data_IF_253491158259
#
_entry.id   IF_253491158259
#
_cell.length_a   1.000
_cell.length_b   1.000
_cell.length_c   1.000
_cell.angle_alpha   90.00
_cell.angle_beta   90.00
_cell.angle_gamma   90.00
#
_symmetry.space_group_name_H-M   'P 1'
#
loop_
_entity.id
_entity.type
_entity.pdbx_description
1 polymer ?
#
# COMPACT_ATOMS: atom_id res chain seq x y z
N UNK A 1 55.13 -14.03 -28.93
CA UNK A 1 54.32 -13.36 -28.75
C UNK A 1 52.69 -13.74 -29.32
N UNK A 2 52.10 -14.10 -28.06
CA UNK A 2 50.72 -13.82 -27.71
C UNK A 2 49.79 -12.69 -27.21
N UNK A 3 49.44 -12.22 -28.19
CA UNK A 3 48.09 -10.97 -27.92
C UNK A 3 47.19 -11.44 -27.32
N UNK A 4 46.79 -11.53 -26.20
CA UNK A 4 45.51 -11.66 -25.27
C UNK A 4 44.63 -10.52 -26.09
N UNK A 5 43.24 -11.48 -26.14
CA UNK A 5 42.27 -11.06 -26.97
C UNK A 5 41.56 -10.78 -25.18
N UNK A 6 41.81 -9.62 -25.14
CA UNK A 6 40.80 -9.26 -24.23
C UNK A 6 39.59 -8.57 -24.55
N UNK A 7 38.59 -9.95 -24.28
CA UNK A 7 37.28 -9.14 -24.86
C UNK A 7 36.87 -8.41 -24.19
N UNK A 8 36.23 -7.14 -25.12
CA UNK A 8 35.19 -6.49 -24.40
C UNK A 8 33.80 -7.01 -24.28
N UNK A 9 33.83 -7.60 -22.75
CA UNK A 9 32.41 -7.82 -22.63
C UNK A 9 31.66 -6.14 -22.43
N UNK A 10 30.97 -6.09 -23.45
CA UNK A 10 30.12 -5.03 -23.55
C UNK A 10 29.29 -4.72 -22.35
N UNK A 11 29.65 -4.12 -21.46
CA UNK A 11 29.10 -3.59 -20.01
C UNK A 11 27.58 -3.80 -20.48
N UNK A 12 26.46 -4.62 -20.28
CA UNK A 12 25.55 -5.17 -20.23
C UNK A 12 24.74 -4.40 -19.56
N UNK A 13 23.79 -3.16 -19.80
CA UNK A 13 22.93 -2.46 -19.41
C UNK A 13 22.17 -3.23 -18.34
N UNK A 14 21.82 -2.47 -17.10
CA UNK A 14 20.78 -2.69 -16.08
C UNK A 14 19.94 -3.35 -17.13
N UNK A 15 19.09 -4.31 -16.68
CA UNK A 15 17.45 -4.65 -16.81
C UNK A 15 16.62 -5.48 -16.09
N UNK A 16 15.60 -4.73 -16.11
CA UNK A 16 14.20 -4.18 -14.66
C UNK A 16 13.05 -4.94 -15.52
N UNK A 17 12.25 -5.49 -14.92
CA UNK A 17 11.44 -5.82 -14.99
C UNK A 17 10.34 -5.54 -14.08
N UNK A 18 9.01 -5.04 -14.59
CA UNK A 18 7.69 -5.00 -14.02
C UNK A 18 6.62 -5.76 -14.18
N UNK A 19 5.97 -6.52 -13.51
CA UNK A 19 4.75 -7.34 -13.51
C UNK A 19 3.55 -6.24 -12.87
N UNK A 20 3.10 -6.10 -13.32
CA UNK A 20 1.61 -5.80 -12.37
C UNK A 20 0.18 -6.33 -13.38
N UNK A 21 -0.29 -6.89 -11.91
CA UNK A 21 -1.68 -8.26 -12.79
C UNK A 21 -2.92 -6.79 -12.81
N UNK A 22 -3.10 -7.67 -14.17
CA UNK A 22 -4.66 -6.91 -14.86
C UNK A 22 -6.13 -6.77 -13.91
N UNK A 23 -6.34 -5.55 -13.30
CA UNK A 23 -7.47 -5.77 -12.15
C UNK A 23 -7.83 -6.69 -11.68
N UNK A 24 -6.67 -6.89 -11.02
CA UNK A 24 -6.33 -8.13 -9.59
C UNK A 24 -7.44 -8.44 -8.68
N UNK A 25 -7.98 -8.19 -8.03
CA UNK A 25 -9.03 -8.61 -7.14
C UNK A 25 -10.23 -8.81 -7.95
N UNK A 26 -10.75 -8.40 -9.47
CA UNK A 26 -11.68 -8.72 -10.04
C UNK A 26 -11.30 -10.00 -10.66
N UNK A 27 -9.91 -10.20 -11.45
CA UNK A 27 -9.31 -11.47 -12.21
C UNK A 27 -9.03 -12.68 -11.24
N UNK A 28 -8.70 -12.08 -9.41
CA UNK A 28 -8.67 -13.06 -8.62
C UNK A 28 -10.05 -13.85 -8.92
N UNK A 29 -11.15 -13.34 -8.46
CA UNK A 29 -12.45 -13.88 -8.48
C UNK A 29 -13.07 -14.51 -9.84
N UNK A 30 -12.10 -13.72 -11.05
CA UNK A 30 -12.67 -14.44 -11.70
C UNK A 30 -11.90 -15.86 -12.47
N UNK A 31 -11.15 -15.83 -11.59
CA UNK A 31 -9.91 -17.07 -12.10
C UNK A 31 -10.69 -18.26 -10.61
N UNK A 32 -11.20 -17.88 -9.54
CA UNK A 32 -12.11 -18.68 -8.58
C UNK A 32 -13.36 -19.47 -9.40
N UNK A 33 -14.44 -18.39 -9.84
CA UNK A 33 -15.50 -18.66 -10.62
C UNK A 33 -16.16 -18.29 -11.46
N UNK A 34 -15.34 -18.89 -12.26
CA UNK A 34 -15.08 -18.27 -13.83
C UNK A 34 -16.53 -18.38 -14.61
N UNK A 35 -17.70 -19.29 -14.08
CA UNK A 35 -19.05 -19.55 -14.99
C UNK A 35 -19.78 -17.98 -14.32
N UNK A 36 -19.26 -17.35 -13.17
CA UNK A 36 -20.02 -16.88 -12.45
C UNK A 36 -19.85 -15.08 -12.93
N UNK A 37 -18.40 -15.22 -13.10
CA UNK A 37 -17.65 -13.61 -13.03
C UNK A 37 -16.46 -13.04 -14.56
N UNK A 38 -16.35 -14.70 -15.46
CA UNK A 38 -15.67 -14.68 -16.64
C UNK A 38 -16.36 -13.22 -17.87
N UNK A 39 -15.80 -12.38 -18.02
CA UNK A 39 -16.55 -11.86 -19.01
C UNK A 39 -17.52 -10.95 -18.96
N UNK A 40 -17.78 -10.81 -17.63
CA UNK A 40 -18.90 -9.89 -16.84
C UNK A 40 -18.34 -8.87 -16.47
N UNK A 41 -18.69 -7.55 -17.00
CA UNK A 41 -18.81 -6.27 -15.77
C UNK A 41 -19.00 -6.26 -14.03
N UNK A 42 -17.59 -6.69 -13.17
CA UNK A 42 -17.67 -6.91 -11.79
C UNK A 42 -16.74 -5.79 -11.80
N UNK A 43 -17.10 -5.44 -10.09
CA UNK A 43 -16.52 -4.03 -9.16
C UNK A 43 -16.25 -4.89 -7.50
N UNK A 44 -14.73 -4.92 -7.66
CA UNK A 44 -14.65 -5.56 -5.63
C UNK A 44 -14.87 -3.77 -4.87
N UNK A 45 -16.18 -3.76 -3.90
CA UNK A 45 -16.21 -2.93 -3.35
C UNK A 45 -16.76 -3.43 -1.75
N UNK A 46 -16.49 -2.14 -1.18
CA UNK A 46 -16.38 -2.72 0.58
C UNK A 46 -18.21 -2.08 0.53
N UNK A 47 -18.40 -2.53 2.15
CA UNK A 47 -19.65 -2.52 2.21
C UNK A 47 -20.10 -0.96 2.34
N UNK A 48 -21.30 -0.75 1.48
CA UNK A 48 -21.86 0.34 1.26
C UNK A 48 -22.82 0.88 3.07
N UNK A 49 -23.28 0.09 3.55
CA UNK A 49 -24.11 0.03 4.50
C UNK A 49 -22.46 0.88 6.07
N UNK A 50 -21.82 0.34 6.21
CA UNK A 50 -20.82 0.48 6.75
C UNK A 50 -20.21 2.07 5.88
N UNK A 51 -20.93 2.74 5.56
CA UNK A 51 -19.78 4.22 4.30
C UNK A 51 -18.63 3.52 3.38
N UNK A 52 -18.35 1.93 3.53
CA UNK A 52 -16.98 1.53 3.11
C UNK A 52 -16.89 0.90 1.58
N UNK A 53 -18.08 1.69 0.55
CA UNK A 53 -18.78 1.52 -0.33
C UNK A 53 -18.08 2.16 -1.66
N UNK A 54 -16.69 2.41 -1.51
CA UNK A 54 -15.74 2.34 -2.66
C UNK A 54 -15.23 1.42 -3.56
N UNK A 55 -15.69 1.66 -4.96
CA UNK A 55 -15.40 0.24 -5.66
C UNK A 55 -13.51 0.76 -5.50
N UNK A 56 -12.95 -0.63 -5.13
CA UNK A 56 -11.36 -0.57 -4.85
C UNK A 56 -11.06 -1.31 -6.23
N UNK A 57 -11.20 -2.32 -6.91
CA UNK A 57 -11.14 -2.28 -8.76
C UNK A 57 -12.22 -2.32 -9.31
N UNK A 58 -12.34 -2.89 -10.74
CA UNK A 58 -12.96 -2.77 -11.64
C UNK A 58 -12.50 -3.55 -12.96
N UNK A 59 -13.04 -4.76 -12.95
CA UNK A 59 -13.13 -5.45 -14.62
C UNK A 59 -12.67 -4.93 -15.74
N UNK A 60 -12.28 -5.32 -16.84
CA UNK A 60 -12.29 -4.55 -18.18
C UNK A 60 -13.78 -4.33 -18.53
N UNK A 61 -14.35 -5.38 -18.26
CA UNK A 61 -15.66 -4.74 -19.00
C UNK A 61 -16.64 -4.07 -18.26
N UNK A 62 -16.38 -3.93 -17.10
CA UNK A 62 -16.77 -2.67 -16.33
C UNK A 62 -16.64 -1.20 -16.38
N UNK A 63 -14.92 -0.96 -16.63
CA UNK A 63 -14.23 -0.13 -16.96
C UNK A 63 -14.63 0.24 -18.70
N UNK A 64 -15.27 -0.40 -19.37
CA UNK A 64 -15.38 -0.09 -21.13
C UNK A 64 -17.17 0.68 -20.73
N UNK A 65 -17.82 0.12 -18.99
CA UNK A 65 -19.12 0.93 -19.17
C UNK A 65 -18.70 2.22 -18.15
N UNK A 66 -17.70 2.78 -18.45
CA UNK A 66 -17.37 3.70 -17.73
C UNK A 66 -17.17 3.82 -15.80
N UNK A 67 -17.37 2.96 -15.37
CA UNK A 67 -16.71 2.35 -13.79
C UNK A 67 -15.44 2.20 -14.22
N UNK A 68 -14.81 2.94 -12.95
CA UNK A 68 -13.31 3.55 -12.64
C UNK A 68 -13.26 3.12 -10.85
N UNK A 69 -12.08 2.57 -10.42
CA UNK A 69 -11.42 2.40 -9.33
C UNK A 69 -11.62 3.96 -8.37
N UNK A 70 -11.71 3.93 -7.19
CA UNK A 70 -12.49 4.84 -6.77
C UNK A 70 -13.67 6.08 -6.34
N UNK A 71 -14.25 5.37 -7.32
CA UNK A 71 -15.65 5.76 -7.51
C UNK A 71 -16.68 5.08 -6.35
N UNK A 72 -17.65 5.91 -5.96
CA UNK A 72 -18.64 4.84 -4.53
C UNK A 72 -19.68 3.89 -5.63
N UNK A 73 -19.88 3.08 -5.19
CA UNK A 73 -20.69 2.19 -5.56
C UNK A 73 -22.10 2.37 -6.13
N UNK A 74 -22.45 3.51 -5.49
CA UNK A 74 -23.62 4.30 -6.11
C UNK A 74 -23.18 4.86 -7.51
N UNK A 75 -22.10 5.46 -7.67
CA UNK A 75 -22.04 6.61 -8.70
C UNK A 75 -21.32 4.62 -9.54
N UNK A 76 -21.23 4.07 -9.58
CA UNK A 76 -20.63 2.63 -10.36
C UNK A 76 -22.34 2.10 -11.12
N UNK A 77 -22.84 1.62 -10.01
CA UNK A 77 -24.07 1.42 -10.22
C UNK A 77 -25.24 2.22 -10.90
N UNK A 78 -25.03 3.80 -11.51
CA UNK A 78 -25.67 4.83 -11.76
C UNK A 78 -25.15 4.59 -13.27
N UNK A 79 -23.88 4.27 -13.77
CA UNK A 79 -23.35 4.40 -15.39
C UNK A 79 -23.26 3.00 -15.79
N UNK A 80 -23.61 1.63 -14.45
CA UNK A 80 -24.16 0.72 -15.04
C UNK A 80 -25.03 -0.30 -14.12
N UNK A 81 -26.35 -0.37 -14.35
CA UNK A 81 -26.95 -0.89 -12.94
C UNK A 81 -26.71 -2.39 -12.74
N UNK A 82 -26.34 -3.43 -14.02
CA UNK A 82 -26.08 -4.38 -13.94
C UNK A 82 -24.74 -5.05 -13.34
N UNK A 83 -24.28 -4.13 -12.69
CA UNK A 83 -22.57 -4.26 -12.20
C UNK A 83 -22.80 -4.75 -10.65
N UNK A 84 -21.46 -5.99 -11.19
CA UNK A 84 -21.61 -7.48 -10.06
C UNK A 84 -21.24 -7.26 -9.39
N UNK A 85 -20.91 -6.28 -7.93
CA UNK A 85 -20.57 -6.55 -6.69
C UNK A 85 -19.94 -7.60 -6.04
N UNK A 86 -18.27 -7.35 -5.94
CA UNK A 86 -18.18 -8.68 -5.08
C UNK A 86 -17.31 -8.11 -3.41
N UNK A 87 -17.63 -9.19 -2.70
CA UNK A 87 -17.18 -8.79 -1.61
C UNK A 87 -15.55 -8.75 -1.66
N UNK A 88 -14.80 -8.35 -0.98
CA UNK A 88 -13.02 -8.12 -1.04
C UNK A 88 -12.76 -9.51 0.20
N UNK A 89 -12.17 -9.99 -0.47
CA UNK A 89 -11.47 -11.83 0.09
C UNK A 89 -9.96 -11.62 0.23
N UNK A 90 -9.79 -10.86 1.18
CA UNK A 90 -7.93 -10.49 1.14
C UNK A 90 -7.22 -11.94 1.48
N UNK A 91 -7.44 -12.87 2.11
CA UNK A 91 -7.03 -14.26 2.34
C UNK A 91 -6.70 -14.97 0.75
N UNK A 92 -7.77 -14.54 0.37
CA UNK A 92 -7.61 -14.96 -1.31
C UNK A 92 -6.68 -14.26 -2.42
N UNK A 93 -6.85 -12.99 -1.92
CA UNK A 93 -5.95 -12.14 -2.79
C UNK A 93 -3.97 -12.27 -2.17
N UNK A 94 -3.98 -12.68 -1.37
CA UNK A 94 -2.87 -12.95 -0.66
C UNK A 94 -2.07 -14.33 -0.98
N UNK A 95 -2.96 -15.40 -1.48
CA UNK A 95 -2.47 -16.72 -2.01
C UNK A 95 -2.35 -16.55 -3.49
N UNK A 96 -2.71 -15.97 -4.17
CA UNK A 96 -2.68 -15.93 -5.88
C UNK A 96 -1.37 -14.99 -5.92
N UNK A 97 -1.33 -13.42 -5.31
CA UNK A 97 0.04 -12.40 -4.98
C UNK A 97 1.50 -13.84 -4.88
N UNK A 98 1.05 -14.18 -3.83
CA UNK A 98 2.32 -15.07 -3.44
C UNK A 98 3.04 -16.01 -4.65
N UNK A 99 1.36 -16.90 -5.18
CA UNK A 99 1.63 -17.89 -6.45
C UNK A 99 2.79 -16.97 -7.40
N UNK A 100 1.69 -15.66 -7.75
CA UNK A 100 2.78 -15.30 -8.84
C UNK A 100 3.91 -14.71 -8.79
N UNK A 101 4.56 -14.12 -7.33
CA UNK A 101 5.72 -13.38 -7.24
C UNK A 101 6.10 -14.78 -6.89
N UNK A 102 6.12 -16.37 -6.69
CA UNK A 102 7.18 -17.57 -6.78
C UNK A 102 7.50 -17.83 -7.97
N UNK A 103 6.57 -17.68 -9.01
CA UNK A 103 6.98 -17.72 -10.26
C UNK A 103 7.97 -16.67 -10.52
N UNK A 104 7.58 -15.23 -10.47
CA UNK A 104 8.52 -14.56 -10.48
C UNK A 104 10.10 -14.86 -10.31
N UNK A 105 9.80 -14.41 -8.60
CA UNK A 105 11.66 -15.46 -8.07
C UNK A 105 12.36 -16.53 -8.45
N UNK A 106 11.70 -17.15 -9.36
CA UNK A 106 12.44 -18.13 -9.78
C UNK A 106 12.98 -17.80 -11.05
N UNK A 107 13.11 -16.82 -11.85
CA UNK A 107 14.25 -16.24 -12.56
C UNK A 107 14.94 -15.67 -12.26
N UNK A 108 14.85 -14.89 -11.10
CA UNK A 108 16.00 -13.91 -10.37
C UNK A 108 15.78 -13.63 -8.54
N UNK A 109 17.18 -14.08 -7.56
CA UNK A 109 16.28 -13.70 -6.55
C UNK A 109 16.24 -12.26 -6.11
N UNK A 110 16.48 -11.59 -7.36
CA UNK A 110 16.46 -10.04 -6.85
C UNK A 110 15.08 -9.46 -7.19
N UNK A 111 14.26 -9.55 -6.32
CA UNK A 111 12.89 -9.47 -6.67
C UNK A 111 12.32 -8.08 -5.30
N UNK A 112 11.95 -7.10 -5.80
CA UNK A 112 11.04 -5.98 -4.90
C UNK A 112 9.82 -6.05 -5.10
N UNK A 113 8.67 -6.36 -3.87
CA UNK A 113 7.53 -6.13 -4.36
C UNK A 113 6.91 -5.21 -3.65
N UNK A 114 6.14 -4.65 -4.71
CA UNK A 114 5.49 -2.89 -4.30
C UNK A 114 4.64 -2.77 -3.38
N UNK A 115 3.19 -3.75 -4.25
CA UNK A 115 2.01 -4.33 -3.70
C UNK A 115 1.78 -5.75 -3.83
N UNK A 116 0.13 -5.79 -3.57
CA UNK A 116 -0.11 -7.28 -3.10
C UNK A 116 0.14 -7.69 -4.85
N UNK A 117 -0.30 -6.76 -5.85
CA UNK A 117 -0.67 -7.26 -7.75
C UNK A 117 0.56 -6.22 -8.37
N UNK A 118 1.49 -6.04 -8.02
CA UNK A 118 2.93 -5.67 -8.47
C UNK A 118 4.22 -5.55 -8.00
N UNK A 119 5.21 -6.44 -8.62
CA UNK A 119 6.73 -6.58 -8.10
C UNK A 119 7.72 -6.11 -9.05
N UNK A 120 8.91 -5.62 -9.08
CA UNK A 120 9.84 -5.43 -10.14
C UNK A 120 11.31 -6.86 -9.51
N UNK A 121 11.53 -7.00 -10.93
CA UNK A 121 12.80 -7.80 -11.37
C UNK A 121 13.53 -7.62 -12.20
N UNK A 122 15.32 -7.52 -11.16
CA UNK A 122 16.41 -6.91 -11.76
C UNK A 122 16.66 -8.43 -11.99
N UNK A 123 16.93 -8.34 -13.48
CA UNK A 123 17.30 -9.16 -14.42
C UNK A 123 18.28 -9.55 -15.40
N UNK A 124 18.98 -8.58 -15.12
CA UNK A 124 20.63 -8.52 -15.05
C UNK A 124 21.11 -9.58 -15.64
N UNK A 125 21.27 -10.48 -14.10
CA UNK A 125 21.78 -11.78 -14.45
C UNK A 125 21.52 -12.74 -15.00
N UNK A 126 20.43 -12.73 -15.44
CA UNK A 126 19.12 -13.58 -15.95
C UNK A 126 19.06 -14.83 -17.32
N UNK A 127 20.05 -13.95 -17.79
CA UNK A 127 20.78 -14.60 -19.00
C UNK A 127 20.86 -16.16 -19.42
N UNK A 128 21.08 -16.95 -18.49
CA UNK A 128 20.80 -18.63 -18.87
C UNK A 128 19.14 -18.92 -18.80
N UNK A 129 18.57 -18.29 -18.41
CA UNK A 129 16.97 -18.17 -18.79
C UNK A 129 16.26 -17.88 -20.55
N UNK A 130 16.95 -17.13 -21.05
CA UNK A 130 16.47 -16.32 -21.77
C UNK A 130 17.08 -15.03 -22.54
N UNK A 131 16.60 -14.29 -23.54
CA UNK A 131 16.41 -12.71 -23.15
C UNK A 131 15.80 -12.43 -22.36
N UNK A 132 15.80 -10.51 -22.08
CA UNK A 132 14.82 -10.54 -21.57
C UNK A 132 13.23 -10.47 -22.09
N UNK A 133 12.92 -10.60 -23.42
CA UNK A 133 12.20 -10.74 -23.81
C UNK A 133 11.62 -12.20 -23.52
N UNK A 134 12.26 -13.01 -23.67
CA UNK A 134 11.94 -14.08 -23.28
C UNK A 134 11.42 -14.43 -22.85
N UNK A 135 11.83 -14.04 -21.09
CA UNK A 135 11.77 -14.54 -19.79
C UNK A 135 10.75 -13.72 -19.18
N UNK A 136 10.20 -12.87 -19.81
CA UNK A 136 9.04 -11.79 -19.59
C UNK A 136 7.38 -12.29 -20.51
N UNK A 137 7.80 -13.16 -21.37
CA UNK A 137 7.13 -13.64 -22.44
C UNK A 137 6.84 -15.29 -21.06
N UNK A 138 7.72 -15.73 -20.84
CA UNK A 138 7.47 -17.30 -20.44
C UNK A 138 6.97 -16.79 -18.58
N UNK A 139 7.36 -15.62 -18.35
CA UNK A 139 6.80 -15.45 -16.79
C UNK A 139 5.09 -15.11 -16.83
N UNK A 140 4.78 -14.06 -17.94
CA UNK A 140 3.52 -13.98 -18.49
C UNK A 140 2.48 -15.08 -18.62
N UNK A 141 3.20 -15.92 -19.29
CA UNK A 141 2.90 -17.10 -19.72
C UNK A 141 2.54 -18.26 -19.01
N UNK A 142 3.35 -18.29 -17.54
CA UNK A 142 3.18 -19.35 -16.66
C UNK A 142 1.83 -18.55 -15.90
N UNK A 143 2.29 -17.31 -15.21
CA UNK A 143 0.98 -16.49 -14.47
C UNK A 143 -0.03 -17.01 -15.12
N UNK A 144 -0.16 -16.72 -16.45
CA UNK A 144 -1.62 -16.92 -17.21
C UNK A 144 -2.36 -18.62 -17.16
N UNK A 145 -1.48 -19.76 -16.95
CA UNK A 145 -1.50 -21.13 -17.33
C UNK A 145 -1.81 -21.69 -15.79
N UNK A 146 -1.05 -21.28 -14.99
CA UNK A 146 -0.99 -22.26 -13.37
C UNK A 146 -1.58 -21.13 -12.44
N UNK A 147 -1.86 -19.66 -12.65
CA UNK A 147 -2.89 -18.86 -11.89
C UNK A 147 -4.33 -18.46 -12.63
N UNK A 148 -4.31 -18.82 -14.02
CA UNK A 148 -5.36 -17.58 -14.89
C UNK A 148 -5.22 -16.27 -14.42
N UNK A 149 -4.29 -15.57 -14.38
CA UNK A 149 -4.26 -14.07 -14.03
C UNK A 149 -3.64 -13.54 -15.35
N UNK A 150 -4.13 -12.63 -15.60
CA UNK A 150 -3.73 -11.67 -16.62
C UNK A 150 -2.89 -10.23 -16.35
N UNK A 151 -1.54 -10.43 -16.71
CA UNK A 151 -0.59 -9.42 -16.15
C UNK A 151 -0.21 -8.79 -17.31
N UNK A 152 0.19 -7.59 -16.86
CA UNK A 152 1.02 -6.88 -17.95
C UNK A 152 2.53 -6.06 -17.57
N UNK A 153 3.28 -6.73 -18.33
CA UNK A 153 4.91 -6.98 -18.17
C UNK A 153 5.41 -5.31 -18.82
N UNK A 154 6.32 -4.91 -18.13
CA UNK A 154 7.22 -3.87 -19.00
C UNK A 154 8.56 -3.73 -18.72
N UNK A 155 9.25 -3.80 -19.74
CA UNK A 155 11.15 -4.14 -19.68
C UNK A 155 11.53 -2.86 -20.03
N UNK A 156 12.21 -2.18 -18.87
CA UNK A 156 13.32 -0.79 -19.20
C UNK A 156 14.83 -1.43 -18.09
N UNK A 157 15.68 0.11 -18.16
CA UNK A 157 16.97 -0.14 -17.73
C UNK A 157 16.79 0.21 -16.26
N UNK A 158 15.57 0.78 -15.46
CA UNK A 158 15.29 0.92 -14.32
C UNK A 158 13.99 0.71 -14.03
N UNK A 159 13.67 1.07 -13.25
CA UNK A 159 12.00 0.87 -12.51
C UNK A 159 11.29 1.68 -12.77
N UNK A 160 11.48 3.11 -13.47
CA UNK A 160 10.66 4.24 -13.81
C UNK A 160 10.04 3.44 -14.90
N UNK A 161 11.01 3.16 -15.86
CA UNK A 161 11.14 2.77 -17.34
C UNK A 161 10.00 1.52 -17.36
N UNK A 162 10.63 0.31 -16.50
CA UNK A 162 9.97 -0.93 -16.42
C UNK A 162 8.13 -0.41 -15.82
N UNK A 163 8.41 0.46 -15.17
CA UNK A 163 6.57 0.52 -14.74
C UNK A 163 6.02 1.67 -15.75
N UNK A 164 6.68 2.68 -16.46
CA UNK A 164 6.16 2.95 -17.32
C UNK A 164 5.42 2.35 -18.75
N UNK A 165 6.26 1.45 -18.66
CA UNK A 165 6.52 0.38 -19.66
C UNK A 165 4.92 -0.14 -19.54
N UNK A 166 5.10 -1.16 -18.26
CA UNK A 166 3.78 -1.93 -17.98
C UNK A 166 2.06 -1.19 -18.16
N UNK A 167 2.05 0.15 -17.82
CA UNK A 167 1.43 0.45 -17.94
C UNK A 167 0.81 1.48 -19.37
N UNK A 168 1.98 0.98 -20.44
CA UNK A 168 1.60 1.20 -21.88
C UNK A 168 0.64 0.78 -22.83
N UNK A 169 0.34 -0.62 -22.47
CA UNK A 169 -0.22 -1.72 -22.56
C UNK A 169 -1.23 -2.35 -21.75
N UNK A 170 -2.44 -2.30 -21.74
CA UNK A 170 -2.59 -3.13 -20.82
C UNK A 170 -4.51 -3.69 -21.52
N UNK A 171 -5.18 -4.53 -21.19
CA UNK A 171 -4.35 -5.71 -19.77
C UNK A 171 -3.19 -6.75 -20.95
N UNK A 172 -2.90 -7.34 -20.46
CA UNK A 172 -1.90 -8.45 -21.05
C UNK A 172 -0.47 -7.90 -21.45
N UNK A 173 -0.40 -6.91 -21.84
CA UNK A 173 0.56 -5.87 -22.86
C UNK A 173 2.11 -6.40 -22.49
N UNK A 174 2.94 -6.29 -23.13
CA UNK A 174 4.41 -6.64 -23.02
C UNK A 174 5.08 -5.60 -23.87
N UNK A 175 5.80 -4.58 -22.78
CA UNK A 175 6.07 -3.07 -23.88
C UNK A 175 7.80 -2.94 -23.60
N UNK A 176 8.63 -2.98 -24.25
CA UNK A 176 9.87 -2.69 -23.73
C UNK A 176 10.02 -0.89 -24.14
N UNK A 177 10.13 -0.76 -23.02
CA UNK A 177 11.01 1.23 -22.97
C UNK A 177 12.63 1.59 -22.63
N UNK A 178 12.87 2.10 -23.73
CA UNK A 178 14.05 2.18 -23.50
C UNK A 178 15.07 3.88 -23.28
N UNK A 179 15.63 4.60 -22.74
CA UNK A 179 16.10 5.94 -22.43
C UNK A 179 16.09 6.88 -23.96
N UNK A 180 16.11 6.15 -25.08
CA UNK A 180 16.29 6.75 -26.23
C UNK A 180 14.63 6.62 -26.53
N UNK A 181 13.76 6.35 -26.44
CA UNK A 181 12.13 6.29 -26.69
C UNK A 181 11.68 7.25 -25.85
N UNK A 182 12.38 7.54 -24.58
CA UNK A 182 11.88 8.50 -23.76
C UNK A 182 10.69 10.22 -24.42
N UNK A 183 12.28 10.56 -25.44
CA UNK A 183 11.88 11.80 -26.05
C UNK A 183 10.49 11.52 -26.90
N UNK A 184 10.45 10.21 -27.61
CA UNK A 184 9.58 9.92 -28.84
C UNK A 184 8.02 9.65 -28.00
N UNK A 185 8.01 8.95 -27.03
CA UNK A 185 7.33 7.74 -26.66
C UNK A 185 6.41 8.99 -25.02
N UNK A 186 7.23 9.80 -24.63
CA UNK A 186 6.83 9.88 -23.59
C UNK A 186 6.35 11.80 -23.54
N UNK A 187 7.47 12.18 -23.90
CA UNK A 187 7.23 14.08 -23.67
C UNK A 187 5.87 14.49 -24.14
N UNK A 188 5.56 14.58 -25.20
CA UNK A 188 4.29 14.70 -25.36
C UNK A 188 3.06 14.62 -24.82
N UNK A 189 2.86 13.57 -23.56
CA UNK A 189 2.21 13.02 -22.60
C UNK A 189 2.21 14.35 -21.64
N UNK A 190 0.86 14.57 -20.56
CA UNK A 190 0.75 15.30 -19.92
C UNK A 190 1.76 14.64 -18.75
N UNK A 191 2.16 16.00 -17.72
CA UNK A 191 3.16 15.47 -16.46
C UNK A 191 2.27 14.47 -15.30
N UNK A 192 0.88 14.42 -15.20
CA UNK A 192 0.17 13.65 -14.68
C UNK A 192 0.68 12.29 -15.14
N UNK A 193 1.00 11.91 -16.20
CA UNK A 193 0.88 10.54 -16.80
C UNK A 193 2.51 10.43 -16.44
N UNK A 194 3.20 10.97 -15.83
CA UNK A 194 4.91 10.49 -15.53
C UNK A 194 4.56 9.81 -13.92
N UNK A 195 4.65 8.21 -13.76
CA UNK A 195 5.17 7.73 -12.42
C UNK A 195 5.55 8.69 -11.75
N UNK A 196 4.73 8.46 -10.42
CA UNK A 196 5.27 9.69 -9.11
C UNK A 196 4.73 11.07 -9.31
N UNK A 197 3.79 11.80 -10.31
CA UNK A 197 3.61 12.81 -10.08
C UNK A 197 2.05 12.72 -10.32
N UNK A 198 1.30 12.60 -9.29
CA UNK A 198 0.25 12.89 -8.61
C UNK A 198 -0.40 14.16 -9.33
N UNK A 199 -2.38 14.32 -9.41
CA UNK A 199 -2.78 15.41 -9.84
C UNK A 199 -2.28 16.42 -9.19
N UNK A 200 -2.32 17.01 -7.45
CA UNK A 200 -1.91 18.07 -6.85
C UNK A 200 -0.53 18.46 -7.60
N UNK A 201 0.67 17.61 -8.16
CA UNK A 201 1.88 18.44 -8.79
C UNK A 201 1.89 18.72 -9.64
N UNK A 202 0.74 17.92 -10.49
CA UNK A 202 0.46 18.63 -12.24
C UNK A 202 -0.37 19.76 -11.77
N UNK A 203 -1.12 20.11 -11.19
CA UNK A 203 -1.70 21.11 -10.79
C UNK A 203 -0.95 22.42 -10.66
N UNK A 204 0.31 22.05 -9.92
CA UNK A 204 1.33 23.05 -9.19
C UNK A 204 2.47 23.12 -10.43
N UNK A 205 2.53 21.85 -11.36
CA UNK A 205 3.44 22.25 -12.62
C UNK A 205 2.86 23.06 -13.71
N UNK A 206 1.42 23.16 -13.95
CA UNK A 206 0.80 23.71 -14.72
C UNK A 206 0.75 24.97 -14.31
N UNK A 207 0.37 25.24 -13.13
CA UNK A 207 0.91 26.97 -12.42
C UNK A 207 2.73 27.98 -13.40
N UNK A 208 3.17 26.85 -13.31
CA UNK A 208 4.38 27.08 -13.43
C UNK A 208 4.40 27.14 -15.11
N UNK A 209 3.35 27.02 -15.59
CA UNK A 209 3.58 26.41 -17.25
C UNK A 209 3.98 25.73 -17.73
N UNK A 210 4.38 24.34 -16.53
CA UNK A 210 5.23 23.09 -17.34
C UNK A 210 4.07 22.05 -17.14
N UNK A 211 3.87 22.02 -18.57
CA UNK A 211 2.21 20.90 -18.96
C UNK A 211 2.96 19.43 -19.41
N UNK A 212 3.59 19.06 -20.18
CA UNK A 212 4.37 17.94 -20.59
C UNK A 212 5.36 18.01 -20.08
N UNK A 213 5.81 16.08 -20.12
CA UNK A 213 6.72 15.66 -19.35
C UNK A 213 8.11 16.49 -20.21
N UNK A 214 8.21 16.27 -21.48
CA UNK A 214 8.99 16.85 -21.77
C UNK A 214 9.61 18.44 -21.60
N UNK A 215 8.36 19.26 -21.30
CA UNK A 215 8.52 20.78 -20.47
C UNK A 215 9.31 20.63 -19.54
N UNK A 216 8.72 19.33 -18.63
CA UNK A 216 9.59 18.90 -17.35
C UNK A 216 10.90 18.79 -17.26
N UNK A 217 11.34 17.93 -18.24
CA UNK A 217 12.96 17.28 -18.81
C UNK A 217 13.50 18.21 -19.05
N UNK A 218 12.94 19.64 -19.96
CA UNK A 218 13.57 20.60 -19.76
C UNK A 218 13.48 21.95 -19.26
N UNK A 219 12.91 21.82 -17.50
CA UNK A 219 12.69 22.86 -17.12
C UNK A 219 13.97 22.86 -16.41
N UNK A 220 13.86 24.41 -15.76
CA UNK A 220 15.31 24.84 -14.96
C UNK A 220 15.00 24.06 -13.43
N UNK A 221 15.92 23.49 -13.04
CA UNK A 221 15.98 22.89 -12.09
C UNK A 221 16.26 23.55 -10.64
N UNK A 222 16.62 24.87 -10.80
CA UNK A 222 16.72 26.11 -9.54
C UNK A 222 15.23 26.44 -9.04
N UNK A 223 14.52 26.16 -10.61
CA UNK A 223 12.90 26.89 -10.48
C UNK A 223 11.96 25.41 -9.89
N UNK A 224 12.74 24.56 -10.24
CA UNK A 224 12.07 22.88 -9.48
C UNK A 224 12.08 22.63 -8.09
N UNK A 225 13.71 23.09 -7.57
CA UNK A 225 14.09 22.68 -6.04
C UNK A 225 13.52 23.88 -5.23
N UNK A 226 13.48 25.09 -5.91
CA UNK A 226 12.53 26.57 -5.26
C UNK A 226 10.72 26.11 -4.91
N UNK A 227 10.26 25.51 -5.85
CA UNK A 227 8.91 25.21 -6.06
C UNK A 227 8.88 23.51 -5.24
N UNK A 228 9.41 22.56 -5.00
CA UNK A 228 9.22 21.52 -5.04
C UNK A 228 10.10 20.63 -3.90
N UNK A 229 10.98 21.50 -3.09
CA UNK A 229 12.33 21.07 -2.91
C UNK A 229 12.95 19.67 -3.52
N UNK A 230 13.79 19.09 -2.48
CA UNK A 230 14.65 17.66 -3.03
C UNK A 230 13.48 17.27 -4.13
N UNK A 231 12.63 17.21 -4.18
CA UNK A 231 11.90 16.66 -5.36
C UNK A 231 11.92 16.83 -6.40
N UNK A 232 11.90 18.25 -6.90
CA UNK A 232 11.82 18.94 -8.28
C UNK A 232 13.02 18.40 -8.49
N UNK A 233 14.63 18.36 -8.52
CA UNK A 233 15.08 17.72 -9.23
C UNK A 233 15.01 16.44 -9.82
N UNK A 234 14.78 15.64 -8.61
CA UNK A 234 14.14 14.00 -9.56
C UNK A 234 13.33 14.11 -10.42
N UNK A 235 12.18 14.74 -9.80
CA UNK A 235 11.45 14.94 -11.25
C UNK A 235 11.61 14.97 -12.81
N UNK A 236 12.65 16.13 -12.49
CA UNK A 236 13.41 16.41 -13.70
C UNK A 236 13.81 15.16 -14.44
N UNK A 237 15.05 14.48 -13.44
CA UNK A 237 15.73 13.21 -13.65
C UNK A 237 14.54 11.84 -13.97
N UNK A 238 13.26 11.52 -13.81
CA UNK A 238 12.38 11.50 -14.35
C UNK A 238 11.80 11.23 -15.46
N UNK A 239 11.83 12.21 -15.80
CA UNK A 239 10.77 13.16 -17.31
C UNK A 239 12.35 13.15 -18.33
N UNK A 240 13.21 12.80 -17.93
CA UNK A 240 13.96 12.55 -18.81
C UNK A 240 14.72 10.50 -18.97
N UNK A 241 13.83 9.90 -18.15
CA UNK A 241 13.92 8.47 -17.90
C UNK A 241 15.46 7.97 -17.28
N UNK A 242 15.53 9.14 -16.37
CA UNK A 242 16.84 8.43 -15.90
C UNK A 242 16.20 8.42 -14.09
N UNK A 243 16.62 6.91 -13.74
CA UNK A 243 16.04 6.58 -12.23
C UNK A 243 17.37 5.64 -11.77
N UNK A 244 17.64 5.43 -10.48
CA UNK A 244 18.77 5.39 -9.83
C UNK A 244 18.53 4.35 -8.97
N UNK A 245 17.46 4.52 -8.47
CA UNK A 245 17.07 3.24 -7.78
C UNK A 245 17.55 1.99 -7.80
N UNK A 246 17.70 1.06 -7.36
CA UNK A 246 17.88 -0.38 -7.16
C UNK A 246 16.44 -1.10 -6.92
N UNK A 247 16.47 -2.21 -7.91
CA UNK A 247 15.22 -2.64 -6.99
C UNK A 247 15.95 -4.14 -5.64
N UNK A 248 14.95 -3.61 -4.41
CA UNK A 248 15.63 -4.32 -3.43
C UNK A 248 14.73 -5.47 -2.77
N UNK A 249 15.74 -6.36 -2.48
CA UNK A 249 15.06 -7.69 -2.01
C UNK A 249 14.46 -7.24 -0.45
N UNK A 250 14.81 -6.57 0.48
CA UNK A 250 14.07 -6.29 1.61
C UNK A 250 13.65 -4.83 1.83
N UNK A 251 12.81 -4.50 2.25
CA UNK A 251 11.71 -3.59 2.94
C UNK A 251 12.31 -2.97 3.37
N UNK A 252 12.71 -1.31 3.24
CA UNK A 252 12.85 -0.40 4.88
C UNK A 252 12.06 -0.87 5.66
N UNK A 253 12.67 -0.88 7.08
CA UNK A 253 11.98 -0.78 8.51
C UNK A 253 10.78 0.21 8.52
N UNK A 254 9.45 -0.54 8.57
CA UNK A 254 8.44 0.72 8.91
C UNK A 254 8.35 1.97 9.61
N UNK A 255 8.42 3.30 9.18
CA UNK A 255 8.41 4.15 9.86
C UNK A 255 7.08 4.52 10.84
N UNK A 256 6.18 4.09 10.23
CA UNK A 256 5.12 4.09 11.34
C UNK A 256 4.32 3.15 11.27
N UNK A 257 3.10 2.64 12.11
CA UNK A 257 2.37 1.93 12.25
C UNK A 257 1.26 2.58 12.51
N UNK A 258 0.46 2.35 11.79
CA UNK A 258 -1.08 3.46 11.57
C UNK A 258 -2.65 2.38 11.18
N UNK A 259 -3.30 2.66 12.01
CA UNK A 259 -5.08 2.14 11.64
C UNK A 259 -5.92 3.24 11.66
N UNK A 260 -6.88 3.40 10.71
CA UNK A 260 -7.59 4.52 11.15
C UNK A 260 -9.45 3.98 10.68
N UNK A 261 -10.35 3.93 10.65
CA UNK A 261 -11.84 3.70 10.45
C UNK A 261 -13.05 4.55 10.49
N UNK A 262 -13.49 4.87 9.11
CA UNK A 262 -14.67 5.48 8.75
C UNK A 262 -15.48 4.63 9.90
N UNK A 263 -16.47 5.65 10.40
CA UNK A 263 -17.44 5.18 11.44
C UNK A 263 -18.74 5.33 10.36
N UNK A 264 -19.58 3.81 10.82
CA UNK A 264 -20.83 3.82 10.00
C UNK A 264 -21.71 5.22 10.60
N UNK A 265 -21.49 5.43 11.19
CA UNK A 265 -22.60 6.87 11.59
C UNK A 265 -21.88 8.12 12.09
N UNK A 266 -21.91 9.14 12.12
CA UNK A 266 -20.90 10.47 12.63
C UNK A 266 -21.03 10.51 14.20
N UNK A 267 -20.07 10.18 14.94
CA UNK A 267 -20.38 10.40 16.73
C UNK A 267 -19.61 11.34 17.15
N UNK A 268 -20.69 12.15 18.15
CA UNK A 268 -19.95 13.40 18.94
C UNK A 268 -19.67 12.97 20.12
N UNK A 269 -20.25 11.91 21.02
CA UNK A 269 -20.51 11.16 22.00
C UNK A 269 -18.81 11.08 22.46
N UNK A 270 -18.11 11.45 23.57
CA UNK A 270 -17.22 11.25 24.01
C UNK A 270 -16.46 10.02 24.75
N UNK A 271 -17.52 9.21 25.20
CA UNK A 271 -17.45 8.02 25.66
C UNK A 271 -17.20 6.97 24.48
N UNK A 272 -17.72 7.30 23.29
CA UNK A 272 -17.87 6.16 22.08
C UNK A 272 -16.76 6.76 21.38
N UNK A 273 -16.39 7.57 20.95
CA UNK A 273 -14.74 8.32 20.72
C UNK A 273 -13.96 7.53 21.21
N UNK A 274 -13.88 7.34 22.63
CA UNK A 274 -12.66 7.12 23.61
C UNK A 274 -12.95 5.12 23.40
N UNK A 275 -14.13 4.62 23.58
CA UNK A 275 -14.03 3.21 22.45
C UNK A 275 -13.79 2.06 21.23
N UNK A 276 -13.78 3.98 20.61
CA UNK A 276 -13.08 3.85 19.35
C UNK A 276 -11.86 3.73 19.20
N UNK A 277 -11.39 4.80 19.99
CA UNK A 277 -9.93 4.71 19.92
C UNK A 277 -9.38 3.99 20.57
N UNK A 278 -10.06 3.31 21.41
CA UNK A 278 -9.30 2.20 22.83
C UNK A 278 -9.22 0.73 21.69
N UNK A 279 -10.49 0.49 20.90
CA UNK A 279 -10.21 -0.27 19.95
C UNK A 279 -9.64 -0.42 19.07
N UNK A 280 -8.58 0.85 18.06
CA UNK A 280 -7.66 1.45 17.23
C UNK A 280 -6.40 1.00 17.81
N UNK A 281 -5.95 1.59 19.63
CA UNK A 281 -5.11 1.91 20.04
C UNK A 281 -4.52 0.17 20.22
N UNK A 282 -5.31 -0.63 20.70
CA UNK A 282 -5.47 -2.47 20.97
C UNK A 282 -4.56 -3.25 19.44
N UNK A 283 -5.60 -2.67 18.43
CA UNK A 283 -4.97 -3.22 16.98
C UNK A 283 -3.46 -2.63 16.52
N UNK A 284 -3.72 -1.27 16.59
CA UNK A 284 -2.33 -0.89 16.42
C UNK A 284 -1.19 -1.18 17.24
N UNK A 285 -1.09 -1.49 18.54
CA UNK A 285 -0.28 -1.75 19.59
C UNK A 285 0.37 -2.98 18.80
N UNK A 286 -0.78 -4.24 18.89
CA UNK A 286 -0.23 -5.62 18.71
C UNK A 286 0.13 -5.72 17.19
N UNK A 287 -0.17 -4.66 15.92
CA UNK A 287 0.86 -4.92 14.65
C UNK A 287 2.10 -4.13 14.80
N UNK A 288 2.11 -3.40 15.76
CA UNK A 288 3.62 -2.46 16.32
C UNK A 288 4.56 -3.83 17.01
N UNK A 289 4.12 -4.29 17.75
CA UNK A 289 4.65 -5.10 18.75
C UNK A 289 4.79 -6.87 17.88
N UNK A 290 4.20 -7.25 16.65
CA UNK A 290 4.82 -8.25 15.97
C UNK A 290 5.91 -7.72 14.83
N UNK A 291 5.89 -6.40 14.79
CA UNK A 291 6.99 -6.13 14.12
C UNK A 291 8.31 -5.90 14.87
N UNK A 292 8.10 -6.20 16.17
CA UNK A 292 9.34 -6.26 17.16
C UNK A 292 9.66 -4.45 17.42
N UNK A 293 8.94 -3.80 17.50
CA UNK A 293 8.84 -2.26 17.47
C UNK A 293 7.84 -1.59 18.88
N UNK A 294 8.14 -0.69 19.22
CA UNK A 294 8.06 0.63 19.99
C UNK A 294 7.61 2.00 19.79
N UNK A 295 6.97 2.94 20.17
CA UNK A 295 6.55 3.92 19.60
C UNK A 295 7.30 4.71 20.24
N UNK A 296 7.85 6.11 19.82
CA UNK A 296 8.15 7.80 20.71
C UNK A 296 6.94 8.64 20.01
N UNK A 297 6.55 8.12 19.74
CA UNK A 297 5.31 9.17 19.16
C UNK A 297 3.70 8.43 18.73
N UNK A 298 3.04 9.61 19.36
CA UNK A 298 1.38 8.86 18.57
C UNK A 298 0.58 9.94 18.05
N UNK A 299 0.35 9.74 17.16
CA UNK A 299 -0.72 10.75 16.60
C UNK A 299 -2.17 10.21 16.09
N UNK A 300 -2.98 11.26 16.22
CA UNK A 300 -4.25 10.79 16.35
C UNK A 300 -4.87 11.70 14.81
N UNK A 301 -5.83 11.14 14.05
CA UNK A 301 -6.37 11.54 13.13
C UNK A 301 -7.83 11.51 13.26
N UNK A 302 -8.49 12.62 12.99
CA UNK A 302 -9.90 12.69 13.19
C UNK A 302 -10.19 13.72 11.29
N UNK A 303 -11.73 12.98 11.20
CA UNK A 303 -12.49 13.47 10.09
C UNK A 303 -13.95 13.60 10.43
N UNK A 304 -14.33 15.17 10.13
CA UNK A 304 -15.44 15.73 9.95
C UNK A 304 -16.51 15.53 8.90
N UNK A 305 -17.86 15.51 9.36
CA UNK A 305 -18.72 14.88 8.32
C UNK A 305 -18.29 15.95 6.65
N UNK A 306 -17.82 17.13 6.99
CA UNK A 306 -18.02 18.17 6.00
C UNK A 306 -16.09 17.49 5.05
N UNK A 307 -15.62 16.22 5.09
CA UNK A 307 -14.49 15.47 4.70
C UNK A 307 -13.24 16.63 5.33
N UNK A 308 -12.99 17.23 5.99
CA UNK A 308 -12.10 18.04 6.83
C UNK A 308 -11.45 17.51 7.37
N UNK A 309 -9.58 16.91 7.60
CA UNK A 309 -9.12 15.93 8.07
C UNK A 309 -8.00 17.24 9.05
N UNK A 310 -7.97 16.75 10.29
CA UNK A 310 -6.95 17.02 10.82
C UNK A 310 -6.33 16.04 11.65
N UNK A 311 -4.89 16.51 11.83
CA UNK A 311 -4.17 15.42 13.14
C UNK A 311 -3.16 15.85 13.79
N UNK A 312 -3.54 15.22 15.43
CA UNK A 312 -2.65 15.51 16.48
C UNK A 312 -1.33 14.67 16.45
N UNK A 313 -0.05 15.19 16.99
CA UNK A 313 0.88 14.30 17.53
C UNK A 313 1.36 14.91 18.66
N UNK A 314 1.61 13.57 19.81
CA UNK A 314 2.61 14.03 20.56
C UNK A 314 3.63 12.95 20.81
N UNK A 315 5.41 13.99 21.21
CA UNK A 315 6.19 13.14 21.26
C UNK A 315 6.05 12.44 22.68
N UNK A 316 6.69 11.46 22.83
CA UNK A 316 6.45 10.87 23.66
C UNK A 316 8.05 10.73 24.71
N UNK A 317 8.22 11.20 26.19
CA UNK A 317 9.43 10.89 27.11
C UNK A 317 10.00 9.28 26.88
N UNK A 318 9.34 8.63 27.53
CA UNK A 318 9.17 6.73 27.03
C UNK A 318 8.75 6.54 26.21
N UNK A 319 9.34 5.18 25.10
CA UNK A 319 8.51 4.94 24.40
C UNK A 319 7.32 4.11 24.91
N UNK A 320 6.55 3.91 24.03
CA UNK A 320 5.27 2.96 24.46
C UNK A 320 4.92 1.93 23.37
N UNK A 321 4.10 0.46 23.83
CA UNK A 321 3.85 -0.76 23.21
C UNK A 321 2.75 -1.62 23.67
N UNK A 322 2.19 -0.55 24.96
CA UNK A 322 1.06 -1.31 25.65
C UNK A 322 -0.33 -0.47 24.89
N UNK A 323 -1.04 -1.02 24.68
CA UNK A 323 -2.60 -0.47 24.34
C UNK A 323 -3.22 0.45 25.04
N UNK A 324 -2.95 0.64 26.30
CA UNK A 324 -3.96 1.37 27.24
C UNK A 324 -3.43 2.39 27.46
N UNK A 325 -1.60 2.24 27.59
CA UNK A 325 -0.91 3.54 27.51
C UNK A 325 -0.78 4.42 26.11
N UNK A 326 -1.00 3.68 24.79
CA UNK A 326 -1.20 4.39 23.60
C UNK A 326 -2.91 4.98 23.47
N UNK A 327 -3.81 4.16 24.14
CA UNK A 327 -5.19 5.04 24.03
C UNK A 327 -5.20 6.07 25.17
N UNK A 328 -4.99 6.05 26.68
CA UNK A 328 -4.56 6.85 27.26
C UNK A 328 -4.48 8.48 26.48
N UNK A 329 -3.15 7.88 25.98
CA UNK A 329 -2.42 9.52 24.84
C UNK A 329 -3.21 9.50 23.76
N UNK A 330 -4.14 8.94 23.21
CA UNK A 330 -4.71 9.19 21.76
C UNK A 330 -6.03 9.96 22.57
N UNK A 331 -6.72 9.28 23.86
CA UNK A 331 -7.49 10.19 24.65
C UNK A 331 -7.41 11.69 25.14
N UNK A 332 -6.44 11.80 25.35
CA UNK A 332 -6.00 12.87 25.84
C UNK A 332 -5.89 13.69 25.25
N UNK A 333 -5.00 13.59 23.95
CA UNK A 333 -4.75 14.17 22.32
C UNK A 333 -6.00 14.92 22.20
N UNK A 334 -7.38 13.99 21.92
CA UNK A 334 -8.55 13.93 21.65
C UNK A 334 -9.30 15.25 22.36
N UNK A 335 -9.26 14.85 23.73
CA UNK A 335 -10.00 16.05 24.73
C UNK A 335 -9.36 17.14 24.61
N UNK A 336 -7.83 17.36 24.63
CA UNK A 336 -7.01 18.22 24.61
C UNK A 336 -7.81 19.72 23.17
N UNK A 337 -8.02 18.87 22.00
CA UNK A 337 -8.21 19.31 21.13
C UNK A 337 -9.43 19.44 20.24
N UNK A 338 -10.56 18.93 21.02
CA UNK A 338 -12.07 18.77 20.53
C UNK A 338 -12.70 19.23 22.06
N UNK A 339 -12.61 20.12 22.67
CA UNK A 339 -13.28 20.17 23.53
C UNK A 339 -14.74 20.63 23.52
N UNK A 340 -15.13 20.71 22.35
CA UNK A 340 -17.04 20.74 22.29
C UNK A 340 -17.44 19.36 21.28
N UNK A 341 -18.58 18.83 21.63
CA UNK A 341 -19.40 17.79 21.13
C UNK A 341 -19.25 17.73 19.39
N UNK A 342 -18.18 17.49 18.86
CA UNK A 342 -18.36 17.97 17.03
C UNK A 342 -18.68 16.57 16.47
N UNK A 343 -19.22 16.27 15.79
CA UNK A 343 -19.77 14.72 15.19
C UNK A 343 -18.52 14.50 14.51
N UNK A 344 -17.73 12.82 14.43
CA UNK A 344 -16.77 12.43 13.97
C UNK A 344 -17.00 11.78 13.22
N UNK A 345 -16.46 11.64 11.72
CA UNK A 345 -16.92 10.83 10.37
C UNK A 345 -15.43 9.57 10.48
N UNK A 346 -14.36 9.87 11.09
CA UNK A 346 -13.48 8.88 10.60
C UNK A 346 -12.47 9.40 12.09
N UNK A 347 -11.58 8.11 12.62
CA UNK A 347 -11.13 8.03 13.53
C UNK A 347 -9.39 7.18 13.08
N UNK A 348 -8.58 8.03 14.08
CA UNK A 348 -7.11 6.68 13.47
C UNK A 348 -6.23 7.08 14.48
N UNK A 349 -5.30 6.16 14.88
CA UNK A 349 -4.27 6.01 15.57
C UNK A 349 -3.27 5.93 14.61
N UNK A 350 -1.90 6.41 14.42
CA UNK A 350 -0.80 6.31 13.82
C UNK A 350 0.25 6.46 15.15
N UNK A 351 1.09 4.97 15.39
CA UNK A 351 2.23 5.05 16.04
C UNK A 351 3.53 5.58 14.79
N UNK A 352 4.11 6.47 15.36
CA UNK A 352 5.54 7.27 15.23
C UNK A 352 6.69 6.96 15.63
N UNK A 353 8.18 7.36 15.03
CA UNK A 353 9.50 7.34 16.03
C UNK A 353 9.48 5.77 16.61
N UNK A 354 9.24 5.29 15.35
CA UNK A 354 9.46 3.11 15.74
C UNK A 354 10.90 3.23 16.27
N UNK A 355 11.08 2.37 16.54
CA UNK A 355 12.79 2.60 17.56
C UNK A 355 12.65 0.21 18.08
N UNK A 356 13.39 -0.39 17.42
CA UNK A 356 13.45 -1.72 17.55
C UNK A 356 13.17 -1.76 19.33
N UNK A 357 12.17 -2.98 19.71
CA UNK A 357 12.40 -3.18 21.34
C UNK A 357 13.67 -3.59 22.19
N UNK A 358 14.28 -4.01 21.31
CA UNK A 358 15.51 -4.80 21.90
C UNK A 358 16.94 -3.82 21.71
N UNK A 359 16.29 -2.37 21.40
CA UNK A 359 17.46 -1.24 21.35
C UNK A 359 17.05 0.13 21.76
N UNK A 360 15.78 0.27 22.47
CA UNK A 360 14.84 0.96 23.26
C UNK A 360 15.57 1.14 24.79
N UNK A 361 16.16 2.26 24.56
CA UNK A 361 16.39 3.03 26.06
C UNK A 361 14.91 2.60 27.27
N UNK A 362 15.03 1.52 27.85
CA UNK A 362 13.29 1.75 28.97
C UNK A 362 14.16 2.65 29.80
N UNK A 363 13.84 3.51 30.41
CA UNK A 363 13.77 4.11 31.66
C UNK A 363 13.26 3.60 32.62
N UNK A 364 13.29 2.72 33.44
CA UNK A 364 12.47 1.98 34.80
C UNK A 364 12.04 3.12 35.42
N UNK A 365 10.92 3.24 35.77
CA UNK A 365 10.14 3.84 36.76
C UNK A 365 10.17 3.34 38.06
N UNK A 366 10.59 3.68 39.02
CA UNK A 366 11.05 2.91 40.58
C UNK A 366 9.64 2.38 40.90
N UNK A 367 8.86 3.34 40.66
CA UNK A 367 7.75 2.89 41.07
C UNK A 367 6.42 1.97 40.40
N UNK A 368 6.74 1.76 38.96
CA UNK A 368 6.37 0.75 37.62
C UNK A 368 7.13 -0.45 37.80
N UNK A 369 7.94 -0.68 38.18
CA UNK A 369 8.97 -1.65 37.31
C UNK A 369 8.72 -3.28 38.29
N UNK A 370 8.46 -3.96 39.19
CA UNK A 370 7.42 -4.56 39.58
C UNK A 370 5.95 -4.80 38.91
N UNK A 371 5.17 -4.12 37.75
CA UNK A 371 4.10 -4.16 36.91
C UNK A 371 4.61 -4.24 35.90
N UNK A 372 5.34 -3.83 35.21
CA UNK A 372 5.65 -3.78 33.45
C UNK A 372 6.23 -5.17 33.81
N UNK A 373 6.70 -6.21 33.95
CA UNK A 373 6.72 -7.38 33.57
C UNK A 373 5.66 -8.48 33.85
N UNK A 374 4.99 -7.89 34.96
CA UNK A 374 3.40 -8.46 34.65
C UNK A 374 2.59 -7.87 33.69
N UNK A 375 2.53 -6.93 33.10
CA UNK A 375 1.33 -6.12 31.79
C UNK A 375 2.13 -7.38 30.71
N UNK A 376 3.84 -6.85 30.37
CA UNK A 376 4.27 -7.90 29.58
C UNK A 376 4.12 -9.20 29.06
N UNK A 377 3.64 -9.65 30.13
CA UNK A 377 3.76 -11.45 30.07
C UNK A 377 2.10 -11.59 30.19
N UNK A 378 1.20 -10.87 30.38
CA UNK A 378 -0.36 -10.73 30.07
C UNK A 378 -0.62 -10.16 28.64
N UNK A 379 0.18 -9.57 28.41
CA UNK A 379 0.10 -8.89 26.33
C UNK A 379 0.59 -9.83 25.98
N UNK A 380 1.92 -10.56 25.86
CA UNK A 380 2.36 -11.88 25.52
C UNK A 380 1.68 -12.87 24.98
N UNK A 381 0.60 -13.25 26.69
CA UNK A 381 -0.84 -14.51 26.39
C UNK A 381 -1.34 -14.18 25.53
N UNK A 382 -1.94 -12.40 25.66
CA UNK A 382 -3.30 -12.36 25.18
C UNK A 382 -2.91 -12.18 23.83
N UNK A 383 -1.55 -11.98 22.99
CA UNK A 383 -1.48 -11.85 21.43
C UNK A 383 -1.30 -13.14 21.10
N UNK A 384 -0.60 -14.31 21.95
CA UNK A 384 -0.59 -15.58 21.14
C UNK A 384 -1.97 -16.24 21.50
N UNK A 385 -2.84 -16.09 22.59
CA UNK A 385 -4.46 -16.66 22.12
C UNK A 385 -4.96 -15.98 21.20
N UNK A 386 -4.83 -14.74 20.68
CA UNK A 386 -5.65 -14.12 19.91
C UNK A 386 -4.79 -14.42 18.64
N UNK A 387 -3.47 -14.97 18.00
CA UNK A 387 -2.47 -15.28 17.19
C UNK A 387 -3.33 -16.84 16.85
N UNK A 388 -3.55 -17.88 18.08
CA UNK A 388 -4.01 -19.28 17.87
C UNK A 388 -5.76 -19.28 17.34
N UNK A 389 -6.18 -18.41 18.18
CA UNK A 389 -8.05 -18.29 18.20
C UNK A 389 -8.87 -17.35 17.28
N UNK A 390 -8.21 -16.29 16.68
CA UNK A 390 -8.23 -14.94 16.12
C UNK A 390 -8.49 -13.66 16.98
N UNK A 391 -8.26 -12.60 16.42
CA UNK A 391 -8.72 -11.50 17.14
C UNK A 391 -9.53 -11.20 18.13
N UNK A 392 -10.75 -11.84 18.38
CA UNK A 392 -11.59 -11.53 18.87
C UNK A 392 -12.29 -12.68 20.20
N UNK A 393 -10.91 -13.28 20.08
CA UNK A 393 -11.07 -14.26 21.34
C UNK A 393 -10.66 -13.79 22.53
N UNK A 394 -9.86 -13.04 22.80
CA UNK A 394 -9.71 -11.99 24.10
C UNK A 394 -10.02 -10.58 23.89
N UNK A 395 -10.96 -10.05 24.39
CA UNK A 395 -11.04 -8.61 24.71
C UNK A 395 -10.72 -7.95 25.92
N UNK A 396 -10.47 -6.98 25.76
CA UNK A 396 -10.65 -5.69 27.37
C UNK A 396 -11.85 -5.45 27.52
N UNK A 397 -12.78 -5.37 28.98
CA UNK A 397 -14.02 -5.13 28.70
C UNK A 397 -14.67 -3.74 28.51
N UNK A 398 -13.62 -2.69 27.98
CA UNK A 398 -14.14 -1.61 27.85
C UNK A 398 -14.63 -1.65 26.28
N UNK A 399 -14.23 -2.97 25.71
CA UNK A 399 -14.39 -3.31 24.12
C UNK A 399 -15.57 -3.86 23.66
N UNK A 400 -16.18 -4.34 24.97
CA UNK A 400 -17.44 -4.94 25.07
C UNK A 400 -18.46 -4.71 24.58
N UNK A 401 -19.33 -4.55 23.59
CA UNK A 401 -20.50 -3.73 23.11
C UNK A 401 -21.17 -4.12 21.99
N UNK A 402 -22.31 -3.93 21.64
CA UNK A 402 -22.97 -3.88 20.17
C UNK A 402 -22.55 -3.10 19.78
N UNK A 403 -21.90 -1.63 20.09
CA UNK A 403 -21.72 -0.62 19.31
C UNK A 403 -20.97 -0.80 18.00
N UNK A 404 -21.06 -0.12 16.85
CA UNK A 404 -20.31 0.40 15.86
C UNK A 404 -18.91 -0.12 15.90
N UNK A 405 -18.09 -0.23 16.40
CA UNK A 405 -16.63 -0.04 16.78
C UNK A 405 -16.64 -1.77 17.23
N UNK A 406 -17.35 -2.58 17.76
CA UNK A 406 -16.86 -3.71 18.04
C UNK A 406 -17.44 -3.96 16.83
N UNK A 407 -18.48 -4.09 16.17
CA UNK A 407 -18.79 -4.86 14.68
C UNK A 407 -17.88 -4.57 13.75
N UNK A 408 -17.13 -3.15 13.74
CA UNK A 408 -16.14 -3.02 12.99
C UNK A 408 -14.61 -3.80 12.79
N UNK A 409 -14.74 -4.35 14.15
CA UNK A 409 -13.72 -5.54 14.81
C UNK A 409 -13.69 -6.55 14.29
N UNK A 410 -15.31 -7.44 14.55
CA UNK A 410 -15.61 -8.46 14.81
C UNK A 410 -15.74 -9.00 13.44
N UNK A 411 -16.62 -7.58 12.08
CA UNK A 411 -16.93 -8.00 10.58
C UNK A 411 -15.48 -7.80 10.37
N UNK A 412 -14.43 -7.28 10.66
CA UNK A 412 -12.93 -6.95 10.05
C UNK A 412 -12.65 -8.39 9.24
N UNK A 413 -12.69 -8.48 8.02
CA UNK A 413 -12.09 -9.33 7.57
C UNK A 413 -10.30 -8.85 7.24
N UNK A 414 -9.88 -9.91 7.83
CA UNK A 414 -8.34 -9.38 8.01
C UNK A 414 -7.67 -8.91 7.00
N UNK A 415 -7.13 -7.95 6.68
CA UNK A 415 -6.16 -7.38 5.64
C UNK A 415 -7.08 -5.81 4.88
N UNK A 416 -7.93 -5.14 5.78
CA UNK A 416 -8.06 -4.16 5.00
C UNK A 416 -7.33 -3.14 4.67
N UNK A 417 -5.96 -3.28 4.88
CA UNK A 417 -4.46 -2.66 4.42
C UNK A 417 -4.17 -3.02 2.87
N UNK A 418 -4.01 -2.24 2.02
CA UNK A 418 -3.41 -2.58 0.67
C UNK A 418 -1.62 -3.02 1.04
N UNK A 419 -1.42 -2.78 2.64
CA UNK A 419 -0.05 -3.33 2.94
C UNK A 419 0.28 -4.58 3.56
N UNK A 420 0.93 -5.03 2.65
CA UNK A 420 1.25 -6.41 2.93
C UNK A 420 1.70 -6.71 4.28
N UNK A 421 1.14 -7.34 5.19
CA UNK A 421 1.88 -7.77 6.45
C UNK A 421 1.92 -8.72 6.43
N UNK A 422 3.10 -9.14 5.50
CA UNK A 422 4.85 -10.14 5.24
C UNK A 422 4.42 -11.26 6.48
N UNK A 423 3.89 -11.21 7.55
CA UNK A 423 4.10 -11.80 8.71
C UNK A 423 3.45 -13.08 8.92
N UNK A 424 2.31 -13.39 7.91
CA UNK A 424 1.36 -14.31 7.82
C UNK A 424 2.17 -15.33 6.77
N UNK A 425 2.94 -15.83 7.34
CA UNK A 425 3.56 -17.51 6.90
C UNK A 425 2.01 -18.59 7.58
N UNK A 426 1.01 -19.06 6.35
CA UNK A 426 0.21 -20.00 6.07
C UNK A 426 0.88 -20.91 6.45
N UNK A 427 1.53 -22.04 7.56
CA UNK A 427 1.68 -23.33 7.48
C UNK A 427 0.76 -24.18 7.14
#
# INVERSE_FOLDING_TARGET
MEKREEGREARKGRVVLHLDMNAFYCSVHEAEEPEKYAGKPTAVAGSVELRKGIIVTCSYPARAKGVRTGMTVRQGLQLYPELILIRPDFDLYRRYSQGFRQIAASYTPIMETVSIDECYLDITGSSLFGSPLEIAETIQRRIRLEWSLPCSVGIGPNKLLAKMASDMKKPSGLTVLRIRDVPRLLWDKPCDQLFGIGRKTADKLRKLNIRTIGQLAAADETLLLSQFGVYGPHMKEAANGIDRSPVRETKEASKSVGHTTTLPANVSARPEIHRVLLNLADQTARRMRRKGFVAGCVQITVRLPDMTTYTRSRTLDKPLEDAASIHREACRLFDEHWPRPEPVRLLGITLQSLQPKDSAAVQLDLFEYEQEPRREALTKAMDALRDKFGESAVLTAGMLGEDPSALIRNRKLRGTSLQIDEDFVIN
#
